data_IF_725242609730
#
_entry.id   IF_725242609730
#
_cell.length_a   1.000
_cell.length_b   1.000
_cell.length_c   1.000
_cell.angle_alpha   90.00
_cell.angle_beta   90.00
_cell.angle_gamma   90.00
#
_symmetry.space_group_name_H-M   'P 1'
#
loop_
_entity.id
_entity.type
_entity.pdbx_description
1 polymer ?
#
# COMPACT_ATOMS: atom_id res chain seq x y z
N UNK A 1 8.90 13.15 -18.84
CA UNK A 1 9.06 11.71 -17.60
C UNK A 1 8.15 12.23 -16.78
N UNK A 2 6.60 11.32 -17.62
CA UNK A 2 5.24 11.86 -16.76
C UNK A 2 5.84 10.72 -15.33
N UNK A 3 5.69 11.32 -14.34
CA UNK A 3 5.82 10.22 -13.14
C UNK A 3 4.37 9.72 -12.78
N UNK A 4 4.15 8.30 -13.60
CA UNK A 4 2.80 7.69 -13.34
C UNK A 4 1.79 8.04 -12.21
N UNK A 5 0.93 8.53 -12.63
CA UNK A 5 -0.20 8.51 -11.69
C UNK A 5 -0.19 7.25 -10.85
N UNK A 6 0.22 7.71 -9.38
CA UNK A 6 0.37 6.17 -8.35
C UNK A 6 -1.36 6.51 -7.90
N UNK A 7 -1.60 5.58 -8.83
CA UNK A 7 -3.75 5.26 -8.85
C UNK A 7 -3.71 4.33 -7.53
N UNK A 8 -4.37 4.55 -6.89
CA UNK A 8 -4.81 4.12 -5.65
C UNK A 8 -5.13 2.57 -6.51
N UNK A 9 -4.58 1.40 -5.49
CA UNK A 9 -5.21 -0.21 -6.03
C UNK A 9 -6.51 0.32 -5.93
N UNK A 10 -7.32 -0.60 -6.44
CA UNK A 10 -9.07 -0.72 -6.11
C UNK A 10 -9.42 -0.97 -4.82
N UNK A 11 -8.98 -2.04 -4.07
CA UNK A 11 -9.05 -2.24 -2.84
C UNK A 11 -8.65 -0.90 -1.95
N UNK A 12 -7.96 -0.33 -2.26
CA UNK A 12 -7.41 0.94 -1.48
C UNK A 12 -8.39 1.82 -1.58
N UNK A 13 -8.92 1.54 -2.61
CA UNK A 13 -9.70 3.27 -3.35
C UNK A 13 -11.46 2.51 -2.45
N UNK A 14 -12.06 1.41 -2.47
CA UNK A 14 -12.78 0.50 -1.72
C UNK A 14 -12.97 1.09 -0.51
N UNK A 15 -11.88 0.77 0.08
CA UNK A 15 -11.64 0.83 1.86
C UNK A 15 -12.18 2.10 2.27
N UNK A 16 -11.57 3.56 1.42
CA UNK A 16 -11.63 4.90 1.35
C UNK A 16 -12.85 5.30 1.54
N UNK A 17 -13.75 4.63 0.56
CA UNK A 17 -15.13 4.96 0.06
C UNK A 17 -15.71 4.51 1.07
N UNK A 18 -15.58 3.38 1.70
CA UNK A 18 -16.44 2.48 2.87
C UNK A 18 -16.33 3.67 3.83
N UNK A 19 -15.24 4.13 4.31
CA UNK A 19 -14.21 4.73 5.45
C UNK A 19 -15.68 6.30 5.43
N UNK A 20 -15.41 6.92 3.80
CA UNK A 20 -15.92 8.24 4.24
C UNK A 20 -17.64 8.05 4.25
N UNK A 21 -18.18 6.62 3.68
CA UNK A 21 -19.70 6.81 4.20
C UNK A 21 -19.66 6.41 5.58
N UNK A 22 -19.16 5.58 6.25
CA UNK A 22 -19.42 5.74 7.86
C UNK A 22 -19.24 7.04 8.40
N UNK A 23 -18.34 7.40 8.22
CA UNK A 23 -18.40 8.88 8.73
C UNK A 23 -19.47 9.77 8.23
N UNK A 24 -19.74 9.56 6.99
CA UNK A 24 -20.64 10.78 6.59
C UNK A 24 -22.58 10.65 7.32
N UNK A 25 -22.79 8.79 7.49
CA UNK A 25 -23.43 8.17 7.64
C UNK A 25 -23.78 8.19 9.82
N UNK A 26 -22.67 8.42 10.43
CA UNK A 26 -22.36 7.79 11.69
C UNK A 26 -21.97 6.85 12.15
N UNK A 27 -21.99 5.75 11.19
CA UNK A 27 -21.32 4.55 11.36
C UNK A 27 -20.85 4.33 11.57
N UNK A 28 -20.02 3.97 13.43
CA UNK A 28 -18.85 3.55 13.74
C UNK A 28 -18.50 2.14 13.62
N UNK A 29 -19.31 1.45 13.17
CA UNK A 29 -18.81 0.05 12.98
C UNK A 29 -18.38 -0.23 11.19
N UNK A 30 -18.78 1.01 10.14
CA UNK A 30 -18.22 0.55 9.13
C UNK A 30 -17.23 1.61 8.75
N UNK A 31 -17.18 2.37 9.80
CA UNK A 31 -15.19 3.57 10.25
C UNK A 31 -14.73 2.38 10.56
N UNK A 32 -14.87 2.13 11.42
CA UNK A 32 -13.60 0.77 12.00
C UNK A 32 -13.78 -0.51 11.37
N UNK A 33 -14.54 -0.29 10.14
CA UNK A 33 -14.16 -1.92 9.55
C UNK A 33 -13.29 -1.03 8.27
N UNK A 34 -13.77 -0.58 7.99
CA UNK A 34 -12.90 0.72 6.82
C UNK A 34 -11.61 0.71 6.98
N UNK A 35 -11.39 1.32 8.31
CA UNK A 35 -10.18 1.71 9.18
C UNK A 35 -9.01 0.71 8.86
N UNK A 36 -9.78 -0.76 9.48
CA UNK A 36 -8.88 -1.93 9.35
C UNK A 36 -8.55 -2.41 8.20
N UNK A 37 -9.17 -2.07 6.91
CA UNK A 37 -9.23 -2.76 5.57
C UNK A 37 -7.92 -1.91 5.15
N UNK A 38 -7.92 -0.43 5.10
CA UNK A 38 -6.98 0.02 5.03
C UNK A 38 -5.62 -0.05 5.98
N UNK A 39 -5.31 -0.43 7.12
CA UNK A 39 -3.82 -1.06 7.51
C UNK A 39 -3.55 -1.91 6.96
N UNK A 40 -4.67 -2.90 6.68
CA UNK A 40 -4.24 -4.43 5.89
C UNK A 40 -3.63 -3.81 5.08
N UNK A 41 -4.06 -3.08 3.71
CA UNK A 41 -3.61 -2.73 2.54
C UNK A 41 -2.49 -2.17 2.58
N UNK A 42 -2.17 -1.46 3.39
CA UNK A 42 -0.97 -0.57 3.89
C UNK A 42 0.38 -1.32 4.45
N UNK A 43 -0.21 -1.93 4.89
CA UNK A 43 0.81 -2.91 5.69
C UNK A 43 1.30 -4.39 4.28
N UNK A 44 0.03 -4.18 3.57
CA UNK A 44 1.03 -5.58 2.21
C UNK A 44 1.85 -4.37 1.40
N UNK A 45 1.34 -3.49 1.38
CA UNK A 45 1.60 -2.60 0.01
C UNK A 45 3.22 -2.36 0.78
N UNK A 46 3.50 -2.17 2.33
CA UNK A 46 4.84 -2.14 2.85
C UNK A 46 5.84 -2.93 2.70
N UNK A 47 5.25 -4.32 3.07
CA UNK A 47 5.97 -5.53 2.54
C UNK A 47 6.17 -5.77 1.20
N UNK A 48 5.57 -5.75 0.32
CA UNK A 48 5.48 -5.66 -0.87
C UNK A 48 6.87 -4.53 -1.48
N UNK A 49 7.35 -3.72 -1.03
CA UNK A 49 8.21 -2.60 -1.23
C UNK A 49 9.23 -2.50 -0.79
N UNK A 50 9.68 -3.68 0.60
CA UNK A 50 10.84 -4.22 1.37
C UNK A 50 11.05 -5.33 0.63
N UNK A 51 10.88 -6.22 -0.34
CA UNK A 51 11.45 -7.03 -1.24
C UNK A 51 12.25 -6.22 -2.21
N UNK A 52 11.85 -5.75 -2.55
CA UNK A 52 12.48 -4.48 -3.91
C UNK A 52 13.82 -4.23 -3.93
N UNK A 53 14.33 -4.22 -2.52
CA UNK A 53 15.97 -3.74 -2.07
C UNK A 53 16.31 -4.93 -1.93
N UNK A 54 17.01 -5.88 -2.48
CA UNK A 54 18.51 -6.70 -2.46
C UNK A 54 18.26 -7.55 -3.40
N UNK A 55 19.68 -8.16 -4.42
CA UNK A 55 21.14 -7.52 -3.87
C UNK A 55 21.99 -7.11 -5.38
N UNK A 56 22.45 -5.72 -5.48
CA UNK A 56 23.68 -5.95 -6.21
C UNK A 56 24.94 -6.33 -5.33
N UNK A 57 25.27 -7.38 -5.48
CA UNK A 57 26.69 -7.73 -5.18
C UNK A 57 27.68 -7.09 -6.04
N UNK A 58 28.91 -6.37 -4.95
CA UNK A 58 29.91 -6.09 -5.99
C UNK A 58 30.57 -7.67 -6.30
N UNK A 59 30.52 -8.02 -7.19
CA UNK A 59 31.15 -9.44 -7.67
C UNK A 59 32.25 -8.46 -9.08
N UNK A 60 33.26 -8.44 -8.37
CA UNK A 60 34.33 -8.36 -9.65
C UNK A 60 36.22 -7.94 -8.63
N UNK A 61 36.71 -9.44 -8.56
CA UNK A 61 37.85 -9.75 -8.95
C UNK A 61 37.69 -11.05 -9.47
N UNK A 62 38.36 -11.43 -10.38
CA UNK A 62 40.16 -11.47 -10.18
C UNK A 62 40.55 -11.14 -11.54
N UNK A 63 41.95 -10.51 -11.43
CA UNK A 63 42.91 -10.88 -12.68
C UNK A 63 43.87 -9.93 -12.99
N UNK A 64 45.02 -10.35 -13.28
CA UNK A 64 46.38 -10.87 -12.65
C UNK A 64 47.28 -10.61 -12.09
#
# INVERSE_FOLDING_TARGET
MGKGRKVLSADHARALIKQAIGMIFGDITVETEATAEIAAIEAQHAKGRVKATKPTKPSSTPGP
#
